data_IF_951505871664
#
_entry.id   IF_951505871664
#
_cell.length_a   1.000
_cell.length_b   1.000
_cell.length_c   1.000
_cell.angle_alpha   90.00
_cell.angle_beta   90.00
_cell.angle_gamma   90.00
#
_symmetry.space_group_name_H-M   'P 1'
#
loop_
_entity.id
_entity.type
_entity.pdbx_description
1 polymer ?
#
# COMPACT_ATOMS: atom_id res chain seq x y z
N UNK A 1 2.68 18.51 -8.62
CA UNK A 1 2.80 17.79 -7.69
C UNK A 1 2.12 16.55 -6.88
N UNK A 2 1.61 15.60 -6.89
CA UNK A 2 0.96 14.91 -6.33
C UNK A 2 1.79 13.92 -5.56
N UNK A 3 2.29 13.74 -4.55
CA UNK A 3 3.00 12.48 -3.80
C UNK A 3 2.04 11.39 -3.50
N UNK A 4 2.60 10.23 -3.86
CA UNK A 4 1.94 9.05 -3.84
C UNK A 4 2.93 7.85 -3.13
N UNK A 5 2.00 8.13 -1.50
CA UNK A 5 3.04 6.78 -0.65
C UNK A 5 2.37 5.29 -1.63
N UNK A 6 3.14 4.36 -1.33
CA UNK A 6 2.68 3.14 -1.75
C UNK A 6 3.65 2.10 -1.56
N UNK A 7 3.32 1.02 -2.16
CA UNK A 7 4.03 -0.22 -1.98
C UNK A 7 4.27 -0.82 -3.25
N UNK A 8 4.97 -1.68 -3.88
CA UNK A 8 4.81 -2.56 -5.29
C UNK A 8 4.01 -3.59 -4.93
N UNK A 9 4.14 -4.12 -3.41
CA UNK A 9 3.63 -5.56 -3.25
C UNK A 9 1.90 -5.05 -2.53
N UNK A 10 1.52 -3.59 -2.78
CA UNK A 10 0.11 -3.73 -2.76
C UNK A 10 -0.24 -3.99 -3.86
N UNK A 11 -1.70 -4.79 -4.44
CA UNK A 11 -1.98 -5.05 -5.41
C UNK A 11 -2.80 -3.41 -5.62
N UNK A 12 -3.68 -2.87 -4.54
CA UNK A 12 -3.99 -1.70 -5.57
C UNK A 12 -3.38 0.04 -5.75
N UNK A 13 -1.79 -0.10 -5.04
CA UNK A 13 -0.74 0.57 -5.52
C UNK A 13 -0.05 0.02 -6.86
N UNK A 14 0.29 -1.18 -7.11
CA UNK A 14 0.57 -0.98 -8.40
C UNK A 14 -0.27 -1.06 -9.45
N UNK A 15 -1.92 -0.76 -9.31
CA UNK A 15 -2.26 -0.42 -10.66
C UNK A 15 -2.82 1.59 -10.32
N UNK A 16 -1.84 1.85 -9.15
CA UNK A 16 -1.93 3.45 -9.10
C UNK A 16 -0.58 3.57 -10.27
N UNK A 17 0.60 3.19 -9.68
CA UNK A 17 1.53 2.94 -10.16
C UNK A 17 1.65 3.39 -12.03
N UNK A 18 0.61 2.09 -12.74
CA UNK A 18 0.46 2.16 -13.80
C UNK A 18 0.06 3.52 -14.21
N UNK A 19 -1.27 3.84 -13.36
CA UNK A 19 -1.82 4.79 -14.00
C UNK A 19 -0.90 6.23 -14.60
N UNK A 20 0.11 5.82 -13.37
CA UNK A 20 0.94 7.21 -13.51
C UNK A 20 1.96 7.42 -14.16
N UNK A 21 2.34 6.09 -14.44
CA UNK A 21 4.03 6.02 -14.96
C UNK A 21 4.49 6.83 -16.11
N UNK A 22 3.67 7.39 -17.03
CA UNK A 22 4.46 8.83 -17.47
C UNK A 22 3.66 9.86 -17.66
N UNK A 23 3.39 10.10 -15.96
CA UNK A 23 2.74 11.30 -15.72
C UNK A 23 3.42 12.67 -14.58
N UNK A 24 4.18 13.47 -15.18
CA UNK A 24 5.23 13.99 -14.38
C UNK A 24 4.61 15.06 -13.44
N UNK A 25 3.17 14.92 -13.46
CA UNK A 25 2.48 15.49 -11.81
C UNK A 25 2.38 14.85 -10.82
N UNK A 26 2.35 13.44 -10.70
CA UNK A 26 2.60 12.39 -9.88
C UNK A 26 4.29 11.75 -9.52
N UNK A 27 4.53 11.72 -8.15
CA UNK A 27 5.22 10.94 -7.80
C UNK A 27 5.27 9.96 -6.62
N UNK A 28 5.74 8.67 -7.12
CA UNK A 28 5.50 7.83 -6.42
C UNK A 28 6.87 7.57 -5.18
N UNK A 29 6.32 7.14 -4.32
CA UNK A 29 7.03 7.34 -2.93
C UNK A 29 6.80 5.63 -2.40
N UNK A 30 8.13 4.60 -2.86
CA UNK A 30 7.56 3.26 -1.89
C UNK A 30 8.11 3.43 -0.89
N UNK A 31 7.36 2.98 0.17
CA UNK A 31 7.58 3.04 1.98
C UNK A 31 8.38 1.93 2.22
N UNK A 32 8.46 0.81 0.83
CA UNK A 32 9.32 -0.12 1.11
C UNK A 32 10.60 -0.31 0.94
N UNK A 33 11.16 0.72 0.03
CA UNK A 33 12.00 0.97 -0.67
C UNK A 33 13.22 1.38 0.31
N UNK A 34 13.08 2.12 1.62
CA UNK A 34 13.61 2.62 2.27
C UNK A 34 13.07 3.13 3.76
N UNK A 35 14.07 2.94 4.81
CA UNK A 35 13.20 3.40 5.80
C UNK A 35 13.23 4.81 5.81
N UNK A 36 13.41 5.96 5.44
CA UNK A 36 13.69 7.25 5.37
C UNK A 36 11.90 7.60 4.70
N UNK A 37 11.36 6.97 3.48
CA UNK A 37 10.00 7.17 3.23
C UNK A 37 9.11 6.25 4.02
N UNK A 38 9.46 5.16 4.69
CA UNK A 38 8.80 4.53 5.76
C UNK A 38 8.51 5.64 6.90
N UNK A 39 9.47 6.48 7.47
CA UNK A 39 9.52 7.31 8.74
C UNK A 39 8.62 8.06 8.25
N UNK A 40 8.98 9.02 6.67
CA UNK A 40 8.03 9.98 6.52
C UNK A 40 6.48 9.61 6.00
N UNK A 41 6.36 8.63 5.58
CA UNK A 41 4.57 8.08 5.77
C UNK A 41 4.37 8.07 7.35
N UNK A 42 5.12 7.48 7.95
CA UNK A 42 4.40 6.98 9.50
C UNK A 42 4.82 8.12 10.49
N UNK A 43 5.32 9.24 9.64
CA UNK A 43 4.66 10.46 10.97
C UNK A 43 3.27 11.47 10.37
N UNK A 44 3.43 11.57 8.44
CA UNK A 44 2.18 11.18 7.96
C UNK A 44 0.84 10.79 8.73
N UNK A 45 1.02 9.91 8.60
CA UNK A 45 -0.18 8.59 8.98
C UNK A 45 -0.12 8.71 10.31
N UNK A 46 0.73 9.11 11.24
CA UNK A 46 0.11 9.18 12.73
C UNK A 46 -0.28 10.35 12.91
N UNK A 47 0.04 11.48 12.65
CA UNK A 47 -0.58 12.57 12.47
C UNK A 47 -2.08 13.06 12.08
N UNK A 48 -2.31 12.33 11.03
CA UNK A 48 -3.91 12.76 9.97
C UNK A 48 -4.82 12.21 10.75
N UNK A 49 -5.79 12.82 10.72
CA UNK A 49 -7.20 11.61 11.02
C UNK A 49 -7.58 11.02 9.73
N UNK A 50 -7.48 11.55 8.46
CA UNK A 50 -7.67 10.30 7.24
C UNK A 50 -7.73 8.85 7.50
N UNK A 51 -6.32 8.55 8.36
CA UNK A 51 -6.06 7.22 8.63
C UNK A 51 -6.41 6.85 9.56
N UNK A 52 -7.72 7.67 10.38
CA UNK A 52 -8.28 7.07 11.53
C UNK A 52 -8.92 5.27 11.79
N UNK A 53 -9.38 5.47 10.41
CA UNK A 53 -10.46 4.64 10.23
C UNK A 53 -9.50 3.06 9.95
N UNK A 54 -8.62 3.57 9.08
CA UNK A 54 -7.33 2.62 8.29
C UNK A 54 -6.76 1.81 9.75
N UNK A 55 -6.25 2.63 10.67
CA UNK A 55 -5.89 1.86 11.61
C UNK A 55 -6.60 1.31 12.55
N UNK A 56 -8.08 1.89 13.08
CA UNK A 56 -8.58 1.18 13.59
C UNK A 56 -9.12 -0.16 12.98
N UNK A 57 -8.96 -0.18 11.65
CA UNK A 57 -9.20 -1.83 11.06
C UNK A 57 -8.12 -2.47 10.67
N UNK A 58 -7.01 -2.48 11.57
CA UNK A 58 -5.15 -3.15 11.36
C UNK A 58 -4.84 -2.78 10.26
N UNK A 59 -5.43 -1.79 9.42
CA UNK A 59 -4.94 -1.40 7.96
C UNK A 59 -3.83 -0.35 7.82
N UNK A 60 -2.73 -0.20 7.01
CA UNK A 60 -1.69 0.71 6.95
C UNK A 60 -1.76 2.16 5.97
N UNK A 61 -3.15 2.03 5.69
CA UNK A 61 -3.95 3.33 4.65
C UNK A 61 -3.03 3.45 3.63
N UNK A 62 -2.83 2.60 2.57
CA UNK A 62 -1.89 2.81 0.79
C UNK A 62 -2.42 2.50 0.25
N UNK A 63 -2.84 2.75 -1.07
CA UNK A 63 -2.34 4.09 -1.63
C UNK A 63 -2.79 5.39 -1.01
N UNK A 64 -1.80 5.82 -0.43
CA UNK A 64 -1.99 7.18 0.40
C UNK A 64 -1.65 8.65 -0.49
N UNK A 65 -2.46 9.43 -1.02
CA UNK A 65 -2.05 10.64 -1.92
C UNK A 65 -1.91 12.09 -1.34
N UNK A 66 -0.92 12.49 -1.63
CA UNK A 66 -0.83 14.10 -0.80
C UNK A 66 -0.60 15.11 -2.15
N UNK A 67 -2.21 15.51 -1.75
CA UNK A 67 -2.07 16.77 -2.97
C UNK A 67 -1.08 17.94 -3.33
N UNK A 68 -1.38 18.97 -4.24
CA UNK A 68 -0.49 19.92 -4.32
C UNK A 68 -1.07 21.36 -3.45
N UNK A 69 -2.41 21.51 -2.84
CA UNK A 69 -2.32 22.10 -1.41
C UNK A 69 -2.42 21.46 -0.46
N UNK A 70 -1.57 20.25 -0.40
CA UNK A 70 -1.33 19.56 1.01
C UNK A 70 -1.59 18.83 1.32
N UNK A 71 -3.24 19.05 1.38
CA UNK A 71 -4.21 17.99 1.67
C UNK A 71 -3.77 16.77 1.68
N UNK A 72 -4.20 15.36 2.22
CA UNK A 72 -3.71 14.50 2.29
C UNK A 72 -5.12 13.80 2.51
N UNK A 73 -5.18 12.43 1.37
CA UNK A 73 -6.61 11.78 0.95
C UNK A 73 -5.75 10.45 0.80
N UNK A 74 -7.26 9.37 0.97
CA UNK A 74 -7.21 7.87 0.60
C UNK A 74 -8.19 7.42 -0.77
N UNK A 75 -8.63 8.32 -1.38
CA UNK A 75 -9.52 8.17 -2.53
C UNK A 75 -8.47 8.55 -3.87
N UNK A 76 -8.36 7.77 -4.35
CA UNK A 76 -8.20 8.11 -6.08
C UNK A 76 -8.67 9.36 -6.47
N UNK A 77 -9.54 9.30 -6.62
CA UNK A 77 -10.30 10.15 -7.63
C UNK A 77 -10.15 11.49 -7.13
N UNK A 78 -9.98 11.56 -5.65
CA UNK A 78 -9.78 13.66 -5.07
C UNK A 78 -8.08 13.86 -5.64
N UNK A 79 -7.16 12.66 -5.96
CA UNK A 79 -6.25 12.95 -6.91
C UNK A 79 -6.51 12.79 -8.29
N UNK A 80 -7.32 12.53 -8.94
CA UNK A 80 -7.40 12.72 -10.35
C UNK A 80 -7.31 11.65 -10.92
N UNK A 81 -7.23 10.25 -10.03
CA UNK A 81 -6.94 9.27 -10.89
C UNK A 81 -8.58 8.35 -10.75
N UNK A 82 -8.19 6.87 -11.11
CA UNK A 82 -9.03 5.99 -11.13
C UNK A 82 -9.61 4.80 -10.04
N UNK A 83 -10.50 4.54 -8.93
CA UNK A 83 -10.55 3.09 -8.44
C UNK A 83 -10.35 1.95 -9.77
N UNK A 84 -9.78 1.65 -9.26
CA UNK A 84 -10.02 -0.20 -10.19
C UNK A 84 -11.24 -0.73 -9.96
N UNK A 85 -12.08 -1.23 -11.11
CA UNK A 85 -13.11 -2.02 -11.14
C UNK A 85 -12.85 -3.30 -9.87
N UNK A 86 -13.42 -3.85 -9.71
CA UNK A 86 -13.44 -5.57 -9.08
C UNK A 86 -12.68 -6.32 -10.23
N UNK A 87 -13.61 -5.82 -11.20
CA UNK A 87 -12.67 -7.08 -12.55
C UNK A 87 -10.89 -6.77 -12.74
N UNK A 88 -10.54 -5.44 -12.94
CA UNK A 88 -9.56 -5.24 -12.66
C UNK A 88 -8.49 -5.78 -11.79
N UNK A 89 -8.70 -4.99 -10.70
CA UNK A 89 -8.12 -6.10 -9.69
C UNK A 89 -7.84 -7.59 -9.04
N UNK A 90 -8.97 -8.60 -9.56
CA UNK A 90 -8.85 -9.83 -10.43
C UNK A 90 -8.38 -10.48 -11.33
N UNK A 91 -7.85 -9.38 -12.42
CA UNK A 91 -6.65 -10.10 -12.99
C UNK A 91 -5.48 -9.38 -13.04
N UNK A 92 -4.93 -8.24 -12.41
CA UNK A 92 -3.90 -8.04 -11.62
C UNK A 92 -3.39 -9.31 -10.59
N UNK A 93 -4.26 -9.61 -9.92
CA UNK A 93 -3.58 -10.68 -9.40
C UNK A 93 -3.28 -12.33 -10.21
N UNK A 94 -3.69 -12.03 -11.01
CA UNK A 94 -3.36 -13.07 -12.26
C UNK A 94 -1.87 -13.19 -13.10
N UNK A 95 -1.40 -11.68 -12.88
CA UNK A 95 -0.38 -11.91 -13.38
C UNK A 95 0.55 -12.65 -13.10
N UNK A 96 1.75 -13.45 -14.31
CA UNK A 96 2.40 -14.82 -13.69
C UNK A 96 4.08 -14.87 -13.19
N UNK A 97 4.00 -14.39 -11.71
CA UNK A 97 5.22 -14.29 -10.91
C UNK A 97 4.99 -14.67 -9.90
N UNK A 98 3.72 -15.21 -9.16
CA UNK A 98 3.84 -15.65 -7.76
C UNK A 98 3.23 -17.23 -8.09
N UNK A 99 4.75 -17.85 -8.44
CA UNK A 99 4.63 -19.27 -8.03
C UNK A 99 3.64 -19.65 -6.62
N UNK A 100 2.61 -20.89 -6.76
CA UNK A 100 1.64 -21.66 -5.87
C UNK A 100 2.66 -21.88 -5.18
N UNK A 101 2.63 -20.87 -3.73
CA UNK A 101 2.97 -21.66 -2.83
C UNK A 101 1.25 -21.97 -2.25
N UNK A 102 1.28 -23.54 -2.44
CA UNK A 102 0.01 -24.02 -2.05
C UNK A 102 -0.05 -23.92 -0.55
N UNK A 103 -1.34 -23.72 -0.64
CA UNK A 103 -2.56 -24.18 0.68
C UNK A 103 -2.02 -25.46 1.03
N UNK A 104 -1.10 -25.50 1.75
CA UNK A 104 -0.99 -26.67 2.72
C UNK A 104 -0.92 -25.88 4.18
N UNK A 105 -1.77 -25.98 5.02
CA UNK A 105 -2.14 -25.74 6.08
C UNK A 105 -1.25 -26.37 7.19
N UNK A 106 -0.22 -25.65 6.98
CA UNK A 106 0.91 -25.90 8.38
C UNK A 106 0.50 -25.03 9.23
N UNK A 107 0.52 -26.20 10.48
CA UNK A 107 -0.08 -25.13 11.76
C UNK A 107 1.01 -24.22 12.32
N UNK A 108 1.18 -23.12 12.18
CA UNK A 108 2.33 -21.65 12.75
C UNK A 108 2.86 -22.45 14.09
N UNK A 109 3.72 -23.01 14.19
CA UNK A 109 4.55 -23.15 15.28
C UNK A 109 4.83 -21.64 16.18
N UNK A 110 4.20 -21.87 17.21
CA UNK A 110 4.19 -20.21 18.08
C UNK A 110 6.00 -20.81 18.85
N UNK A 111 6.90 -19.91 18.38
CA UNK A 111 7.94 -20.46 19.04
C UNK A 111 7.54 -19.35 20.13
N UNK A 112 7.86 -20.18 21.43
CA UNK A 112 7.95 -19.36 22.90
C UNK A 112 8.89 -18.67 22.84
N UNK A 113 8.60 -17.83 23.78
CA UNK A 113 10.20 -17.36 23.93
C UNK A 113 11.18 -17.56 25.14
N UNK A 114 11.06 -18.63 25.32
CA UNK A 114 11.84 -19.58 26.52
C UNK A 114 12.81 -20.54 26.17
N UNK A 115 12.95 -20.58 24.61
CA UNK A 115 13.91 -21.62 24.17
C UNK A 115 13.33 -22.95 23.95
N UNK A 116 12.32 -23.40 24.02
CA UNK A 116 11.71 -25.00 24.30
C UNK A 116 11.02 -25.43 23.16
N UNK A 117 11.18 -24.65 21.88
CA UNK A 117 11.02 -25.79 20.73
C UNK A 117 12.03 -25.14 19.60
N UNK A 118 12.39 -25.28 18.78
CA UNK A 118 12.28 -26.98 18.17
C UNK A 118 12.99 -27.50 17.91
#
# INVERSE_FOLDING_TARGET
MIRIYGMHTCPDCACIEEQVRDNDGYEIIDIGEHVRNLKAFLRLRDSSPVFDEARRNGSIGIPCFVLEDGRVTLSPEEAGLHRLTPEAQANAKRSPGMEDAGSTAAEGASCNLDGSGC
#
